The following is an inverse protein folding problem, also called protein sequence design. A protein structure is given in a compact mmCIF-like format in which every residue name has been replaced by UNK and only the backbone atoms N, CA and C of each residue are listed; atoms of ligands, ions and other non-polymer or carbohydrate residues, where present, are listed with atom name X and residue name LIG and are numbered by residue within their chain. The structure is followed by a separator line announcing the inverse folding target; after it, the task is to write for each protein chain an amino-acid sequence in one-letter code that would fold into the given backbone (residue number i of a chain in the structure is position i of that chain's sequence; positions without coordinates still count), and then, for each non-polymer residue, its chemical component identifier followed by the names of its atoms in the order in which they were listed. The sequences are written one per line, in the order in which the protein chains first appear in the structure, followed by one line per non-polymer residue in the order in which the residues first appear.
data_IF_166146748758
#
_entry.id   IF_166146748758
#
_cell.length_a   1.000
_cell.length_b   1.000
_cell.length_c   1.000
_cell.angle_alpha   90.00
_cell.angle_beta   90.00
_cell.angle_gamma   90.00
#
_symmetry.space_group_name_H-M   'P 1'
#
loop_
_entity.id
_entity.type
_entity.pdbx_description
1 polymer ?
#
# COMPACT_ATOMS: atom_id res chain seq x y z
N UNK A 1 -51.45 -8.27 -9.77
CA UNK A 1 -50.53 -8.00 -8.26
C UNK A 1 -49.52 -7.70 -8.36
N UNK A 2 -49.01 -9.17 -8.92
CA UNK A 2 -47.38 -9.55 -8.69
C UNK A 2 -46.60 -9.13 -9.15
N UNK A 3 -46.62 -8.49 -10.58
CA UNK A 3 -45.65 -7.95 -11.47
C UNK A 3 -45.42 -6.35 -11.29
N UNK A 4 -46.34 -6.13 -10.32
CA UNK A 4 -46.11 -4.64 -9.69
C UNK A 4 -44.66 -4.46 -8.90
N UNK A 5 -44.97 -5.75 -7.76
CA UNK A 5 -44.01 -6.01 -6.78
C UNK A 5 -43.26 -6.45 -7.19
N UNK A 6 -42.63 -6.93 -7.86
CA UNK A 6 -41.65 -7.14 -9.14
C UNK A 6 -40.74 -6.02 -9.00
N UNK A 7 -41.26 -5.44 -10.01
CA UNK A 7 -40.73 -4.17 -10.46
C UNK A 7 -40.42 -3.46 -9.69
N UNK A 8 -41.00 -3.02 -8.02
CA UNK A 8 -40.49 -2.44 -7.71
C UNK A 8 -39.24 -2.90 -6.69
N UNK A 9 -38.94 -4.14 -6.32
CA UNK A 9 -38.12 -4.85 -5.95
C UNK A 9 -36.71 -4.48 -6.89
N UNK A 10 -36.90 -5.08 -8.34
CA UNK A 10 -35.83 -4.60 -9.47
C UNK A 10 -35.10 -3.21 -9.27
N UNK A 11 -36.27 -2.38 -9.43
CA UNK A 11 -35.93 -0.55 -8.93
C UNK A 11 -34.97 -0.27 -8.00
N UNK A 12 -36.04 -0.91 -6.93
CA UNK A 12 -34.91 -0.87 -5.15
C UNK A 12 -33.74 -1.51 -5.45
N UNK A 13 -33.37 -2.61 -5.78
CA UNK A 13 -31.54 -3.08 -6.09
C UNK A 13 -30.92 -2.17 -7.02
N UNK A 14 -31.34 -1.66 -7.94
CA UNK A 14 -30.81 -0.68 -9.23
C UNK A 14 -30.18 0.58 -8.30
N UNK A 15 -31.40 1.12 -7.53
CA UNK A 15 -31.23 2.04 -6.83
C UNK A 15 -30.01 2.24 -5.96
N UNK A 16 -29.93 0.92 -4.98
CA UNK A 16 -28.86 0.68 -3.98
C UNK A 16 -27.71 0.33 -4.56
N UNK A 17 -27.30 -0.24 -5.83
CA UNK A 17 -26.43 -0.53 -6.51
C UNK A 17 -25.68 0.70 -7.01
N UNK A 18 -27.04 1.87 -7.51
CA UNK A 18 -26.09 2.89 -7.96
C UNK A 18 -25.98 4.00 -7.05
N UNK A 19 -26.42 3.71 -5.95
CA UNK A 19 -26.20 4.87 -4.81
C UNK A 19 -25.12 3.94 -3.93
N UNK A 20 -24.58 3.30 -3.68
CA UNK A 20 -23.31 2.41 -3.17
C UNK A 20 -21.97 2.65 -4.23
N UNK A 21 -22.31 2.79 -5.47
CA UNK A 21 -21.32 2.58 -6.90
C UNK A 21 -20.47 4.18 -6.62
N UNK A 22 -21.72 5.27 -6.59
CA UNK A 22 -21.29 7.06 -6.71
C UNK A 22 -21.03 7.25 -4.90
N UNK A 23 -21.17 6.17 -3.98
CA UNK A 23 -20.69 6.51 -2.38
C UNK A 23 -19.46 6.25 -2.59
N UNK A 24 -18.91 4.98 -3.12
CA UNK A 24 -17.49 3.87 -3.41
C UNK A 24 -16.58 4.95 -4.10
N UNK A 25 -17.05 5.96 -5.30
CA UNK A 25 -16.37 7.01 -5.69
C UNK A 25 -15.57 7.96 -5.09
N UNK A 26 -17.16 8.65 -4.71
CA UNK A 26 -16.68 10.03 -4.12
C UNK A 26 -15.73 9.75 -2.87
N UNK A 27 -15.88 8.17 -2.31
CA UNK A 27 -14.84 8.08 -0.83
C UNK A 27 -13.22 7.91 -1.44
N UNK A 28 -13.04 7.51 -2.73
CA UNK A 28 -12.04 7.20 -3.05
C UNK A 28 -11.21 8.76 -3.91
N UNK A 29 -12.29 9.45 -4.45
CA UNK A 29 -11.80 10.69 -4.86
C UNK A 29 -11.86 11.65 -3.78
N UNK A 30 -11.98 11.73 -2.68
CA UNK A 30 -11.78 12.26 -1.17
C UNK A 30 -10.66 11.69 -0.73
N UNK A 31 -10.26 10.15 -0.49
CA UNK A 31 -8.97 9.68 -0.32
C UNK A 31 -7.83 10.07 -1.36
N UNK A 32 -7.99 9.74 -2.48
CA UNK A 32 -7.31 10.77 -3.35
C UNK A 32 -7.01 12.15 -3.43
N UNK A 33 -7.45 13.19 -2.75
CA UNK A 33 -7.47 14.44 -2.72
C UNK A 33 -6.98 14.61 -1.49
N UNK A 34 -6.35 14.00 -0.50
CA UNK A 34 -6.03 14.46 0.95
C UNK A 34 -4.88 14.77 0.54
N UNK A 35 -4.75 16.39 1.15
CA UNK A 35 -3.62 17.32 1.20
C UNK A 35 -2.04 16.49 1.96
N UNK A 36 -2.52 15.47 2.92
CA UNK A 36 -1.49 14.79 3.81
C UNK A 36 -0.92 14.01 3.20
N UNK A 37 -0.79 12.97 2.03
CA UNK A 37 -0.44 12.28 1.58
C UNK A 37 0.31 12.94 0.36
N UNK A 38 1.92 13.05 -0.04
CA UNK A 38 2.46 12.96 -0.77
C UNK A 38 2.25 11.95 -2.25
N UNK A 39 1.90 12.46 -3.52
CA UNK A 39 1.80 11.87 -4.67
C UNK A 39 2.67 10.95 -4.48
N UNK A 40 2.22 10.03 -4.99
CA UNK A 40 3.71 8.87 -5.53
C UNK A 40 3.39 8.27 -6.24
N UNK A 41 3.38 9.32 -7.58
CA UNK A 41 3.55 8.98 -9.22
C UNK A 41 3.83 8.00 -9.45
N UNK A 42 5.03 7.58 -9.01
CA UNK A 42 6.09 6.15 -9.35
C UNK A 42 5.33 4.64 -9.25
N UNK A 43 4.76 4.75 -8.17
CA UNK A 43 3.36 3.86 -7.39
C UNK A 43 2.31 3.66 -8.08
N UNK A 44 1.65 4.67 -8.62
CA UNK A 44 0.25 4.79 -8.96
C UNK A 44 0.20 4.06 -9.83
N UNK A 45 -1.31 3.23 -9.90
CA UNK A 45 -1.38 1.60 -10.45
C UNK A 45 -1.80 1.46 -12.24
N UNK A 46 -1.80 3.07 -12.75
CA UNK A 46 -1.41 3.14 -14.42
C UNK A 46 -0.26 3.45 -15.12
N UNK A 47 0.81 3.20 -13.79
CA UNK A 47 2.37 3.53 -14.59
C UNK A 47 2.40 2.35 -14.97
N UNK A 48 3.18 2.17 -16.18
CA UNK A 48 3.62 1.25 -17.38
C UNK A 48 4.66 0.17 -16.25
N UNK A 49 5.48 0.96 -15.29
CA UNK A 49 6.16 -0.25 -14.49
C UNK A 49 6.74 0.31 -13.19
N UNK A 50 5.91 0.24 -11.94
CA UNK A 50 5.57 0.92 -10.79
C UNK A 50 7.24 0.80 -10.48
N UNK A 51 8.11 1.55 -9.62
CA UNK A 51 9.21 1.33 -9.31
C UNK A 51 10.63 1.22 -10.09
N UNK A 52 10.43 1.49 -10.98
CA UNK A 52 11.78 1.26 -12.13
C UNK A 52 12.17 2.65 -12.58
N UNK A 53 12.16 3.76 -12.47
CA UNK A 53 12.54 5.24 -12.67
C UNK A 53 13.47 4.83 -11.32
N UNK A 54 14.54 4.95 -11.57
CA UNK A 54 15.96 5.79 -10.29
C UNK A 54 15.29 6.77 -9.77
N UNK A 55 15.75 6.73 -8.62
CA UNK A 55 16.02 8.25 -8.05
C UNK A 55 16.10 9.52 -8.64
N UNK A 56 15.52 11.05 -8.69
CA UNK A 56 16.02 11.85 -8.96
C UNK A 56 17.55 11.71 -8.60
N UNK A 57 18.29 12.36 -9.49
CA UNK A 57 20.11 12.59 -9.32
C UNK A 57 20.43 13.38 -7.90
N UNK A 58 19.63 14.09 -7.35
CA UNK A 58 20.24 14.71 -6.04
C UNK A 58 19.93 14.03 -4.81
N UNK A 59 19.17 12.59 -5.28
CA UNK A 59 18.93 11.83 -4.31
C UNK A 59 19.32 10.81 -4.44
N UNK A 60 20.28 10.02 -5.26
CA UNK A 60 20.90 9.29 -5.28
C UNK A 60 22.04 9.30 -4.49
N UNK A 61 22.70 7.76 -3.96
CA UNK A 61 23.78 7.74 -3.64
C UNK A 61 24.71 8.41 -4.53
N UNK A 62 25.66 8.69 -4.07
CA UNK A 62 26.90 8.77 -4.58
C UNK A 62 27.98 7.38 -4.92
N UNK A 63 27.93 6.85 -6.49
CA UNK A 63 28.29 5.96 -6.47
C UNK A 63 29.79 5.81 -6.27
N UNK A 64 30.54 6.79 -5.86
CA UNK A 64 32.08 7.27 -6.12
C UNK A 64 32.74 7.02 -4.18
N UNK A 65 31.24 7.08 -3.75
CA UNK A 65 32.03 7.24 -2.26
C UNK A 65 32.47 5.91 -1.30
N UNK A 66 33.92 6.10 -0.87
CA UNK A 66 34.13 4.85 -0.49
C UNK A 66 34.02 5.30 1.14
N UNK A 67 33.34 4.34 1.85
CA UNK A 67 33.42 4.27 3.09
C UNK A 67 35.02 3.86 3.83
N UNK A 68 34.64 4.80 5.24
CA UNK A 68 35.71 4.86 5.79
C UNK A 68 35.90 3.63 6.76
N UNK A 69 37.26 3.31 7.10
CA UNK A 69 37.78 2.28 8.13
C UNK A 69 36.80 1.69 9.04
N UNK A 70 36.55 2.66 9.75
CA UNK A 70 35.80 3.22 10.44
C UNK A 70 34.30 2.64 10.44
N UNK A 71 33.55 3.62 9.32
CA UNK A 71 32.52 3.04 8.74
C UNK A 71 32.40 1.68 8.52
N UNK A 72 32.89 0.91 7.30
CA UNK A 72 33.15 -0.19 7.54
C UNK A 72 32.82 -1.27 8.53
N UNK A 73 34.17 -1.54 9.57
CA UNK A 73 33.58 -1.90 11.11
C UNK A 73 32.52 -2.01 11.31
N UNK A 74 31.73 -0.62 11.29
CA UNK A 74 30.26 -0.43 11.96
C UNK A 74 29.33 -1.55 11.37
N UNK A 75 29.76 -1.49 9.45
CA UNK A 75 28.74 -1.95 8.96
C UNK A 75 29.33 -3.52 9.01
N UNK A 76 30.41 -4.31 9.50
CA UNK A 76 30.44 -5.90 9.43
C UNK A 76 28.83 -6.43 9.48
N UNK A 77 28.69 -7.37 8.97
CA UNK A 77 27.82 -7.97 9.65
C UNK A 77 27.62 -8.85 10.65
N UNK A 78 26.61 -9.09 11.67
CA UNK A 78 26.37 -9.60 12.59
C UNK A 78 26.79 -11.26 12.55
N UNK A 79 27.56 -11.55 12.45
CA UNK A 79 27.68 -13.07 12.22
C UNK A 79 28.15 -13.81 13.13
N UNK A 80 27.51 -13.31 14.46
CA UNK A 80 27.11 -14.07 15.84
C UNK A 80 26.07 -14.93 15.52
N UNK A 81 25.92 -15.74 16.24
CA UNK A 81 24.87 -16.87 16.65
C UNK A 81 23.03 -15.76 16.29
N UNK A 82 22.45 -16.04 15.15
CA UNK A 82 21.04 -15.19 14.63
C UNK A 82 20.23 -14.93 16.57
N UNK A 83 19.66 -13.89 16.78
CA UNK A 83 18.90 -13.47 17.97
C UNK A 83 17.56 -14.73 17.37
N UNK A 84 17.41 -15.84 18.24
CA UNK A 84 15.81 -16.57 18.31
C UNK A 84 14.73 -15.77 18.12
N UNK A 85 14.03 -15.86 16.98
CA UNK A 85 12.66 -14.95 17.14
C UNK A 85 11.73 -16.24 17.81
N UNK A 86 11.85 -17.28 18.57
CA UNK A 86 11.18 -17.93 19.22
C UNK A 86 10.53 -17.44 20.66
N UNK A 87 10.08 -16.29 20.78
CA UNK A 87 9.09 -15.84 21.34
C UNK A 87 7.77 -17.02 21.36
N UNK A 88 7.70 -17.87 22.36
CA UNK A 88 6.43 -18.70 22.42
C UNK A 88 5.29 -17.74 22.39
N UNK A 89 4.70 -18.04 21.62
CA UNK A 89 3.32 -17.15 21.46
C UNK A 89 2.25 -18.82 21.61
N UNK A 90 2.28 -18.58 22.90
CA UNK A 90 1.32 -19.90 23.78
C UNK A 90 0.56 -20.61 22.68
N UNK A 91 0.92 -21.78 23.18
CA UNK A 91 0.40 -23.13 22.44
C UNK A 91 -0.16 -23.64 24.03
N UNK A 92 -1.21 -23.42 23.99
CA UNK A 92 -2.40 -24.15 25.22
C UNK A 92 -3.40 -24.59 23.97
N UNK A 93 -3.21 -25.90 23.72
CA UNK A 93 -4.01 -26.59 23.32
C UNK A 93 -4.91 -27.13 24.51
N UNK A 94 -6.02 -26.55 24.95
CA UNK A 94 -7.03 -27.26 25.59
C UNK A 94 -7.75 -28.98 24.84
#
# INVERSE_FOLDING_TARGET
MKTLAAGAAALGLAGSFAAAFFVRRRASEAAASSPAEHAVPDLAADAPRPGTNRAPEAFRPDPTAVPTAEERESLRPATGPAPSLAADRGTTIQ
#
